data_IF_268237915979
#
_entry.id   IF_268237915979
#
_cell.length_a   1.000
_cell.length_b   1.000
_cell.length_c   1.000
_cell.angle_alpha   90.00
_cell.angle_beta   90.00
_cell.angle_gamma   90.00
#
_symmetry.space_group_name_H-M   'P 1'
#
loop_
_entity.id
_entity.type
_entity.pdbx_description
1 polymer ?
#
# COMPACT_ATOMS: atom_id res chain seq x y z
N UNK A 1 -23.87 -0.03 -9.12
CA UNK A 1 -22.27 -0.03 -8.88
C UNK A 1 -21.63 -1.25 -8.93
N UNK A 2 -20.28 -1.74 -9.56
CA UNK A 2 -19.40 -2.94 -9.54
C UNK A 2 -19.62 -3.93 -8.39
N UNK A 3 -19.26 -5.26 -8.57
CA UNK A 3 -19.04 -6.46 -7.43
C UNK A 3 -17.70 -5.82 -7.17
N UNK A 4 -16.99 -5.15 -6.97
CA UNK A 4 -15.56 -5.10 -7.03
C UNK A 4 -15.07 -3.45 -6.52
N UNK A 5 -13.85 -3.55 -5.58
CA UNK A 5 -13.38 -2.01 -5.67
C UNK A 5 -11.84 -2.02 -5.89
N UNK A 6 -11.30 -1.06 -6.24
CA UNK A 6 -9.26 -1.13 -6.29
C UNK A 6 -8.78 -0.74 -5.67
N UNK A 7 -8.13 -1.18 -4.66
CA UNK A 7 -7.42 -0.84 -3.75
C UNK A 7 -5.86 -0.65 -4.43
N UNK A 8 -5.68 1.24 -4.69
CA UNK A 8 -4.12 1.37 -4.93
C UNK A 8 -3.50 2.07 -4.21
N UNK A 9 -2.28 1.25 -4.30
CA UNK A 9 -0.73 1.75 -2.95
C UNK A 9 0.30 1.42 -3.82
N UNK A 10 1.30 1.49 -2.82
CA UNK A 10 2.99 0.96 -3.77
C UNK A 10 3.49 -0.10 -2.57
N UNK A 11 4.65 -0.35 -3.33
CA UNK A 11 5.68 -1.02 -2.38
C UNK A 11 5.63 -0.76 -1.23
N UNK A 12 6.04 0.72 -0.72
CA UNK A 12 6.41 0.82 0.70
C UNK A 12 5.39 0.95 1.33
N UNK A 13 4.21 1.11 1.03
CA UNK A 13 2.71 0.99 1.73
C UNK A 13 2.53 -0.60 1.99
N UNK A 14 2.41 -1.01 0.96
CA UNK A 14 2.16 -2.82 1.17
C UNK A 14 2.67 -3.56 1.89
N UNK A 15 4.60 -3.63 2.03
CA UNK A 15 5.75 -4.20 2.52
C UNK A 15 5.42 -3.70 4.11
N UNK A 16 5.02 -2.58 4.60
CA UNK A 16 4.80 -2.13 5.76
C UNK A 16 3.31 -2.21 6.71
N UNK A 17 1.99 -2.20 6.33
CA UNK A 17 0.87 -2.49 6.25
C UNK A 17 0.32 -3.52 6.18
N UNK A 18 0.51 -4.33 5.49
CA UNK A 18 -0.16 -6.12 5.22
C UNK A 18 1.17 -7.19 5.77
N UNK A 19 2.39 -6.50 6.50
CA UNK A 19 3.16 -7.30 6.84
C UNK A 19 2.22 -7.83 8.44
N UNK A 20 1.31 -6.95 8.52
CA UNK A 20 0.69 -6.79 10.14
C UNK A 20 -0.34 -7.24 10.14
N UNK A 21 -1.56 -7.09 9.07
CA UNK A 21 -2.72 -7.77 9.13
C UNK A 21 -2.82 -9.34 8.65
N UNK A 22 -2.00 -9.71 8.78
CA UNK A 22 -2.01 -11.43 9.01
C UNK A 22 -1.58 -12.35 9.90
N UNK A 23 -1.77 -11.25 11.08
CA UNK A 23 -1.53 -12.00 12.65
C UNK A 23 -2.11 -13.06 13.03
N UNK A 24 -3.65 -13.82 11.74
CA UNK A 24 -3.98 -15.04 12.44
C UNK A 24 -3.13 -15.91 11.80
N UNK A 25 -2.14 -16.01 10.88
CA UNK A 25 -1.16 -16.72 11.10
C UNK A 25 0.38 -16.34 11.60
N UNK A 26 0.25 -16.50 12.75
CA UNK A 26 1.66 -15.90 13.69
C UNK A 26 1.45 -17.08 14.73
N UNK A 27 2.31 -18.22 13.77
CA UNK A 27 2.58 -19.21 14.85
C UNK A 27 3.77 -18.96 15.92
N UNK A 28 4.16 -17.59 15.69
CA UNK A 28 5.35 -17.19 16.37
C UNK A 28 5.29 -16.32 17.65
N UNK A 29 4.19 -16.24 18.10
CA UNK A 29 4.15 -15.59 19.87
C UNK A 29 4.52 -16.42 20.54
N UNK A 30 4.94 -17.68 20.16
CA UNK A 30 5.82 -18.93 20.79
C UNK A 30 7.46 -19.29 20.37
N UNK A 31 7.82 -17.64 20.82
CA UNK A 31 9.17 -17.53 21.07
C UNK A 31 10.62 -18.03 20.37
N UNK A 32 10.45 -17.23 19.57
CA UNK A 32 12.12 -17.24 18.30
C UNK A 32 12.63 -15.71 17.96
N UNK A 33 14.03 -15.59 18.92
CA UNK A 33 15.01 -14.58 18.11
C UNK A 33 14.40 -13.29 17.87
N UNK A 34 15.12 -12.43 18.20
CA UNK A 34 15.36 -10.97 17.73
C UNK A 34 16.02 -10.91 16.16
N UNK A 35 17.38 -11.49 16.04
CA UNK A 35 17.36 -12.23 14.63
C UNK A 35 16.64 -12.25 13.41
N UNK A 36 16.05 -12.67 13.61
CA UNK A 36 14.60 -13.27 12.73
C UNK A 36 13.49 -11.76 12.79
N UNK A 37 13.32 -11.33 13.55
CA UNK A 37 12.63 -10.20 13.36
C UNK A 37 13.20 -8.82 12.54
N UNK A 38 14.98 -8.64 13.11
CA UNK A 38 16.07 -8.19 12.10
C UNK A 38 16.32 -8.99 10.78
N UNK A 39 16.39 -9.68 10.64
CA UNK A 39 16.36 -10.08 8.93
C UNK A 39 15.09 -10.08 7.99
N UNK A 40 13.61 -9.98 8.83
CA UNK A 40 12.31 -9.28 7.81
C UNK A 40 12.54 -7.81 7.88
N UNK A 41 12.98 -7.17 8.79
CA UNK A 41 13.42 -5.45 8.50
C UNK A 41 14.32 -5.12 7.53
N UNK A 42 14.96 -6.22 6.74
CA UNK A 42 15.38 -5.96 5.82
C UNK A 42 14.80 -6.21 4.22
N UNK A 43 13.78 -6.83 4.07
CA UNK A 43 13.17 -7.12 2.64
C UNK A 43 11.86 -6.13 3.08
N UNK A 44 12.22 -5.45 1.51
CA UNK A 44 11.05 -4.48 1.35
C UNK A 44 9.56 -4.96 1.46
N UNK A 45 9.31 -6.12 1.16
CA UNK A 45 7.96 -6.78 1.37
C UNK A 45 8.22 -8.46 1.87
N UNK A 46 7.26 -8.43 3.23
CA UNK A 46 7.27 -9.79 3.61
C UNK A 46 7.29 -11.24 2.81
N UNK A 47 7.79 -12.15 3.03
CA UNK A 47 7.68 -13.06 1.72
C UNK A 47 6.14 -13.62 1.39
N UNK A 48 5.34 -13.82 2.13
CA UNK A 48 4.18 -14.17 2.07
C UNK A 48 3.06 -13.27 1.22
N UNK A 49 3.36 -11.46 1.57
CA UNK A 49 2.96 -10.76 1.17
C UNK A 49 3.27 -10.73 -1.42
N UNK A 50 4.68 -10.64 -0.68
CA UNK A 50 5.35 -10.64 -2.29
C UNK A 50 4.77 -12.23 -2.74
N UNK A 51 4.29 -13.27 -2.39
CA UNK A 51 4.01 -14.22 -2.70
C UNK A 51 1.98 -14.08 -3.54
N UNK A 52 1.42 -13.65 -2.62
CA UNK A 52 0.32 -12.66 -3.20
C UNK A 52 0.33 -11.82 -4.13
N UNK A 53 1.47 -10.59 -4.13
CA UNK A 53 1.59 -9.74 -4.84
C UNK A 53 2.06 -10.95 -6.51
N UNK A 54 2.89 -11.21 -6.49
CA UNK A 54 3.14 -12.39 -7.64
C UNK A 54 2.79 -13.21 -8.14
N UNK A 55 1.37 -13.95 -7.37
CA UNK A 55 0.56 -14.62 -7.51
C UNK A 55 -1.22 -14.65 -7.92
N UNK A 56 -1.03 -13.48 -7.17
CA UNK A 56 -2.52 -12.91 -7.25
C UNK A 56 -3.65 -12.84 -8.32
N UNK A 57 -4.32 -13.46 -8.68
CA UNK A 57 -4.98 -13.34 -10.18
C UNK A 57 -5.98 -11.92 -10.41
N UNK A 58 -5.66 -11.34 -9.42
CA UNK A 58 -6.12 -9.74 -9.14
C UNK A 58 -5.55 -8.38 -8.95
N UNK A 59 -4.09 -9.03 -8.54
CA UNK A 59 -3.19 -8.68 -8.51
C UNK A 59 -2.23 -7.72 -9.25
N UNK A 60 -2.31 -6.47 -9.69
CA UNK A 60 -1.79 -5.70 -10.55
C UNK A 60 -0.24 -4.80 -9.98
N UNK A 61 1.08 -5.42 -10.43
CA UNK A 61 2.19 -4.78 -10.01
C UNK A 61 2.58 -3.85 -11.39
N UNK A 62 2.93 -2.79 -11.00
CA UNK A 62 3.23 -1.57 -12.49
C UNK A 62 4.32 -0.38 -11.98
N UNK A 63 5.28 -0.22 -13.02
CA UNK A 63 6.40 0.73 -12.49
C UNK A 63 5.18 1.93 -12.69
N UNK A 64 4.41 2.76 -13.22
CA UNK A 64 3.75 3.83 -13.76
C UNK A 64 2.09 3.57 -13.54
N UNK A 65 2.19 4.65 -13.54
CA UNK A 65 0.36 4.64 -13.56
C UNK A 65 -0.56 4.11 -15.19
N UNK A 66 0.18 4.26 -15.65
CA UNK A 66 -0.51 4.22 -17.24
C UNK A 66 -0.30 2.52 -17.12
N UNK A 67 0.53 2.15 -17.33
CA UNK A 67 0.55 0.99 -17.08
C UNK A 67 -0.63 -0.20 -16.27
N UNK A 68 -0.57 -0.02 -14.50
CA UNK A 68 -1.60 -0.01 -14.02
C UNK A 68 -2.89 0.04 -14.37
N UNK A 69 -3.47 1.02 -14.66
CA UNK A 69 -4.54 0.96 -15.45
C UNK A 69 -4.79 -0.23 -16.30
N UNK A 70 -4.09 0.14 -17.13
CA UNK A 70 -3.98 -1.14 -18.36
C UNK A 70 -4.69 -2.24 -17.80
N UNK A 71 -3.58 -3.07 -16.94
CA UNK A 71 -3.47 -4.27 -16.19
C UNK A 71 -4.62 -4.09 -15.32
N UNK A 72 -4.87 -3.41 -14.66
CA UNK A 72 -6.65 -3.05 -14.08
C UNK A 72 -8.14 -3.59 -14.86
N UNK A 73 -7.83 -2.89 -15.93
CA UNK A 73 -8.85 -2.94 -16.88
C UNK A 73 -8.47 -4.22 -17.55
N UNK A 74 -7.51 -4.99 -17.97
CA UNK A 74 -7.41 -6.33 -18.77
C UNK A 74 -7.56 -7.57 -17.23
N UNK A 75 -7.59 -7.42 -16.47
CA UNK A 75 -8.06 -8.34 -15.24
C UNK A 75 -9.89 -8.52 -15.49
N UNK A 76 -10.34 -7.13 -15.47
CA UNK A 76 -11.67 -7.14 -15.57
C UNK A 76 -12.64 -7.42 -16.60
N UNK A 77 -11.65 -7.17 -17.72
CA UNK A 77 -12.44 -6.79 -19.55
C UNK A 77 -13.19 -6.13 -20.19
N UNK A 78 -13.34 -5.14 -18.82
CA UNK A 78 -14.61 -3.47 -19.00
C UNK A 78 -13.66 -2.69 -19.39
N UNK A 79 -12.57 -2.34 -19.26
CA UNK A 79 -12.28 -1.10 -19.92
C UNK A 79 -12.77 -0.17 -19.08
N UNK A 80 -13.53 -0.01 -17.82
CA UNK A 80 -13.53 0.90 -16.53
C UNK A 80 -12.97 2.04 -16.27
N UNK A 81 -11.93 1.05 -15.93
CA UNK A 81 -10.90 2.95 -15.34
C UNK A 81 -10.02 3.88 -16.18
N UNK A 82 -10.15 5.13 -16.54
CA UNK A 82 -9.77 6.00 -17.06
C UNK A 82 -8.46 6.69 -16.35
N UNK A 83 -7.07 6.55 -16.87
CA UNK A 83 -6.27 6.66 -16.96
C UNK A 83 -6.02 8.62 -15.76
N UNK A 84 -6.53 9.53 -16.88
CA UNK A 84 -6.72 10.67 -16.72
C UNK A 84 -7.49 10.79 -14.94
N UNK A 85 -8.60 10.49 -15.18
CA UNK A 85 -9.23 10.29 -13.84
C UNK A 85 -8.44 9.91 -12.74
N UNK A 86 -7.94 8.24 -12.70
CA UNK A 86 -7.23 7.83 -12.02
C UNK A 86 -6.23 8.35 -11.21
N UNK A 87 -5.25 9.46 -12.48
CA UNK A 87 -4.31 10.14 -12.27
C UNK A 87 -4.62 11.61 -11.13
N UNK A 88 -6.05 12.49 -11.15
CA UNK A 88 -6.16 12.88 -10.83
C UNK A 88 -6.87 13.18 -9.47
N UNK A 89 -7.23 11.97 -9.66
CA UNK A 89 -7.49 11.58 -7.89
C UNK A 89 -6.84 11.03 -7.14
N UNK A 90 -5.55 10.84 -7.69
CA UNK A 90 -4.50 10.03 -6.73
C UNK A 90 -3.39 11.62 -6.54
N UNK A 91 -3.28 12.37 -7.65
CA UNK A 91 -2.60 13.44 -7.24
C UNK A 91 -3.34 14.44 -6.64
N UNK A 92 -4.65 14.26 -6.04
CA UNK A 92 -5.38 15.45 -5.14
C UNK A 92 -4.92 14.88 -4.11
N UNK A 93 -5.41 13.74 -3.54
CA UNK A 93 -4.39 13.09 -2.36
C UNK A 93 -3.48 13.05 -1.93
N UNK A 94 -2.25 13.33 -3.31
CA UNK A 94 -0.63 13.40 -3.18
C UNK A 94 -0.34 14.50 -2.51
N UNK A 95 -1.28 15.71 -2.71
CA UNK A 95 -0.85 17.22 -2.55
C UNK A 95 -1.49 17.28 -1.33
N UNK A 96 -2.23 16.43 -0.76
CA UNK A 96 -3.00 16.85 0.74
C UNK A 96 -2.08 16.02 1.42
N UNK A 97 -1.54 15.29 1.13
CA UNK A 97 -0.26 14.45 1.85
C UNK A 97 0.86 15.34 2.22
N UNK A 98 1.01 16.26 1.57
CA UNK A 98 2.15 17.01 1.32
C UNK A 98 1.74 18.16 2.13
N UNK A 99 0.47 18.49 2.54
CA UNK A 99 -0.64 19.68 2.49
C UNK A 99 0.21 19.54 4.27
N UNK A 100 0.66 20.04 5.44
CA UNK A 100 0.85 20.47 6.75
C UNK A 100 -0.67 21.04 7.20
N UNK A 101 -1.41 21.39 6.16
CA UNK A 101 -2.44 21.91 7.20
C UNK A 101 -4.17 21.68 6.30
N UNK A 102 -3.86 20.46 5.90
CA UNK A 102 -4.99 19.73 5.52
C UNK A 102 -6.20 19.44 6.17
N UNK A 103 -7.31 20.03 5.34
CA UNK A 103 -8.47 19.33 6.04
C UNK A 103 -9.09 18.24 5.75
N UNK A 104 -8.32 17.46 4.61
CA UNK A 104 -8.94 15.99 4.11
C UNK A 104 -9.00 15.43 5.26
N UNK A 105 -9.88 14.37 5.77
CA UNK A 105 -10.06 13.52 6.95
C UNK A 105 -9.82 12.57 6.66
N UNK A 106 -9.18 12.22 5.58
CA UNK A 106 -8.25 10.50 5.47
C UNK A 106 -6.87 10.85 6.00
N UNK A 107 -6.64 12.12 5.00
CA UNK A 107 -5.30 12.81 5.43
C UNK A 107 -4.89 12.56 7.09
N UNK A 108 -5.97 13.59 8.07
CA UNK A 108 -5.89 13.88 9.10
C UNK A 108 -5.89 12.42 9.89
N UNK A 109 -7.01 12.00 9.71
CA UNK A 109 -6.47 10.92 10.14
C UNK A 109 -5.18 9.38 10.07
N UNK A 110 -4.66 9.73 8.80
CA UNK A 110 -3.36 8.98 8.78
C UNK A 110 -2.41 9.82 9.86
N UNK A 111 -2.34 11.14 9.90
CA UNK A 111 -1.82 11.99 11.02
C UNK A 111 -1.71 11.72 12.44
N UNK A 112 -3.26 11.42 12.55
CA UNK A 112 -3.73 11.04 13.68
C UNK A 112 -3.15 10.01 14.38
N UNK A 113 -3.36 9.25 13.59
CA UNK A 113 -3.13 7.36 13.49
C UNK A 113 -1.45 7.38 13.88
N UNK A 114 -0.40 8.03 13.57
CA UNK A 114 0.80 8.29 14.00
C UNK A 114 1.20 8.75 14.90
N UNK A 115 0.47 9.88 15.41
CA UNK A 115 0.33 10.51 16.78
C UNK A 115 1.07 9.14 17.93
N UNK A 116 0.13 8.21 17.43
CA UNK A 116 0.12 7.29 18.46
C UNK A 116 1.91 6.33 18.17
N UNK A 117 2.68 6.18 19.28
CA UNK A 117 3.95 5.93 18.88
C UNK A 117 4.04 4.53 18.84
N UNK A 118 3.14 3.12 19.11
CA UNK A 118 3.05 2.01 18.77
C UNK A 118 2.96 1.84 16.96
N UNK A 119 1.84 2.53 16.54
CA UNK A 119 1.19 2.71 15.23
C UNK A 119 2.11 3.32 14.46
N UNK A 120 2.87 4.50 15.45
CA UNK A 120 4.20 4.94 14.13
C UNK A 120 5.23 4.54 13.56
N UNK A 121 5.40 3.47 14.72
CA UNK A 121 6.70 2.47 14.52
C UNK A 121 6.64 0.86 14.08
N UNK A 122 5.58 0.15 13.79
CA UNK A 122 4.91 -0.83 14.15
C UNK A 122 3.95 -0.87 12.30
N UNK A 123 2.62 0.20 12.86
CA UNK A 123 1.67 -0.63 11.37
C UNK A 123 1.52 0.41 10.62
N UNK A 124 2.28 1.62 10.39
CA UNK A 124 1.59 2.71 9.48
C UNK A 124 2.58 3.30 8.80
N UNK A 125 2.41 2.79 7.06
CA UNK A 125 3.87 3.91 6.42
C UNK A 125 4.04 5.02 6.61
N UNK A 126 5.03 5.55 6.26
CA UNK A 126 5.42 7.13 6.68
C UNK A 126 4.59 7.93 5.33
N UNK A 127 3.79 9.10 5.76
CA UNK A 127 2.75 9.31 4.65
C UNK A 127 4.52 10.08 3.72
N UNK A 128 3.87 9.96 2.60
CA UNK A 128 4.23 9.53 1.27
C UNK A 128 3.23 10.15 0.40
N UNK A 129 3.63 10.70 -0.67
CA UNK A 129 3.21 10.17 -2.30
C UNK A 129 2.77 8.61 -2.52
N UNK A 130 1.72 8.51 -3.19
CA UNK A 130 1.32 7.44 -3.84
C UNK A 130 2.06 7.01 -5.61
N UNK A 131 2.39 8.39 -6.11
CA UNK A 131 3.13 8.39 -7.29
C UNK A 131 4.93 8.83 -7.17
N UNK A 132 5.11 8.87 -6.23
CA UNK A 132 6.48 8.69 -5.40
C UNK A 132 7.07 7.34 -6.57
N UNK A 133 8.26 7.60 -7.47
CA UNK A 133 8.94 6.92 -8.07
C UNK A 133 9.93 5.89 -6.86
N UNK A 134 10.27 6.50 -6.03
CA UNK A 134 10.95 5.74 -4.61
C UNK A 134 9.98 5.03 -3.58
N UNK A 135 8.97 5.12 -4.02
CA UNK A 135 8.21 4.70 -2.93
C UNK A 135 7.34 3.40 -3.95
N UNK A 136 8.06 3.34 -4.92
CA UNK A 136 6.82 2.18 -5.70
C UNK A 136 7.48 0.61 -6.25
N UNK A 137 7.45 0.01 -7.25
CA UNK A 137 6.03 0.27 -8.04
C UNK A 137 4.94 0.39 -7.54
N UNK A 138 4.15 0.50 -7.98
CA UNK A 138 2.56 0.47 -8.01
C UNK A 138 1.93 -0.58 -7.47
#
# INVERSE_FOLDING_TARGET
GHGYTWFVLNQRIIGKEFALSGSEQNPDLTGKSVRDVIGRARADVPAPVKAFMDHGVDFVVEKDLDALVRGMNAVTGEGLIDAAELRREITARDREIANPFTKDLQVTAIHGARAYLGDRLIRTAKPHRILDPAAGPL
#
